data_IF_695028983972
#
_entry.id   IF_695028983972
#
_cell.length_a   1.000
_cell.length_b   1.000
_cell.length_c   1.000
_cell.angle_alpha   90.00
_cell.angle_beta   90.00
_cell.angle_gamma   90.00
#
_symmetry.space_group_name_H-M   'P 1'
#
loop_
_entity.id
_entity.type
_entity.pdbx_description
1 polymer ?
#
# COMPACT_ATOMS: atom_id res chain seq x y z
N UNK A 1 19.33 7.55 3.81
CA UNK A 1 19.23 7.15 2.99
C UNK A 1 17.89 7.21 1.47
N UNK A 2 18.23 8.05 0.81
CA UNK A 2 17.14 8.45 -0.42
C UNK A 2 17.77 7.77 -0.94
N UNK A 3 17.05 6.80 -1.59
CA UNK A 3 16.89 5.79 -2.68
C UNK A 3 16.23 6.10 -3.41
N UNK A 4 16.49 6.79 -4.90
CA UNK A 4 15.29 7.01 -5.58
C UNK A 4 15.23 6.29 -6.83
N UNK A 5 14.25 5.54 -6.64
CA UNK A 5 14.35 3.64 -7.45
C UNK A 5 13.58 4.35 -8.76
N UNK A 6 13.90 5.23 -10.16
CA UNK A 6 13.70 5.97 -10.88
C UNK A 6 12.69 4.95 -11.66
N UNK A 7 11.31 4.21 -10.80
CA UNK A 7 10.61 3.26 -11.83
C UNK A 7 9.53 4.01 -12.76
N UNK A 8 9.33 3.86 -14.26
CA UNK A 8 8.69 4.47 -14.94
C UNK A 8 7.23 3.84 -14.66
N UNK A 9 6.43 4.48 -13.65
CA UNK A 9 4.75 3.72 -13.48
C UNK A 9 3.83 4.40 -13.80
N UNK A 10 4.07 5.18 -14.95
CA UNK A 10 3.16 5.72 -15.92
C UNK A 10 3.06 4.75 -16.78
N UNK A 11 3.59 4.17 -17.24
CA UNK A 11 3.79 2.65 -18.76
C UNK A 11 3.48 1.29 -17.61
N UNK A 12 3.06 1.60 -16.69
CA UNK A 12 2.86 0.42 -15.87
C UNK A 12 1.73 -0.18 -15.74
N UNK A 13 1.29 -1.68 -15.98
CA UNK A 13 0.16 -2.06 -15.90
C UNK A 13 -0.99 -2.11 -14.67
N UNK A 14 -2.11 -2.25 -14.93
CA UNK A 14 -2.73 -1.94 -13.34
C UNK A 14 -2.25 -3.15 -12.21
N UNK A 15 -2.26 -4.25 -12.92
CA UNK A 15 -1.36 -5.27 -11.68
C UNK A 15 0.25 -4.81 -11.42
N UNK A 16 0.61 -4.51 -12.08
CA UNK A 16 2.05 -3.98 -11.91
C UNK A 16 1.56 -2.74 -11.08
N UNK A 17 1.38 -2.03 -11.04
CA UNK A 17 1.14 -0.69 -10.03
C UNK A 17 0.32 -1.33 -9.22
N UNK A 18 -0.49 -2.19 -9.07
CA UNK A 18 -1.56 -2.97 -7.75
C UNK A 18 -0.32 -3.88 -6.97
N UNK A 19 0.41 -4.49 -7.77
CA UNK A 19 1.71 -5.31 -6.83
C UNK A 19 2.78 -4.13 -6.28
N UNK A 20 3.03 -3.36 -7.11
CA UNK A 20 3.96 -2.77 -6.28
C UNK A 20 3.56 -1.37 -5.53
N UNK A 21 2.42 -0.62 -5.22
CA UNK A 21 2.48 0.00 -4.23
C UNK A 21 1.71 -0.78 -2.96
N UNK A 22 1.22 -2.18 -3.40
CA UNK A 22 1.29 -2.84 -2.04
C UNK A 22 2.12 -3.24 -1.66
N UNK A 23 3.29 -3.32 -2.16
CA UNK A 23 4.62 -4.15 -1.52
C UNK A 23 5.22 -2.32 -1.23
N UNK A 24 5.13 -1.32 -1.38
CA UNK A 24 5.53 0.03 -0.73
C UNK A 24 4.75 -0.01 0.36
N UNK A 25 3.22 -0.24 1.03
CA UNK A 25 2.73 0.14 1.59
C UNK A 25 3.48 -0.93 2.96
N UNK A 26 3.44 -2.47 2.45
CA UNK A 26 4.26 -3.26 3.43
C UNK A 26 4.93 -3.41 3.73
N UNK A 27 6.15 -2.61 3.18
CA UNK A 27 7.53 -2.35 3.27
C UNK A 27 7.37 -0.89 4.64
N UNK A 28 6.31 -0.31 3.98
CA UNK A 28 6.92 1.43 5.19
C UNK A 28 5.89 0.83 6.25
N UNK A 29 4.98 0.10 6.05
CA UNK A 29 4.35 -0.52 7.46
C UNK A 29 5.55 -1.28 8.31
N UNK A 30 6.45 -2.50 7.80
CA UNK A 30 7.48 -2.76 8.09
C UNK A 30 8.06 -1.73 9.11
N UNK A 31 8.71 -0.56 8.14
CA UNK A 31 9.76 0.06 8.55
C UNK A 31 9.00 1.35 9.58
N UNK A 32 7.97 1.61 9.34
CA UNK A 32 7.06 2.51 10.85
C UNK A 32 7.35 1.48 12.25
N UNK A 33 6.54 0.05 12.16
CA UNK A 33 6.53 -1.17 12.74
C UNK A 33 8.19 -1.24 13.74
N UNK A 34 8.97 -0.82 12.93
CA UNK A 34 10.36 -1.19 13.37
C UNK A 34 10.99 0.09 13.96
N UNK A 35 10.98 0.98 13.72
CA UNK A 35 11.15 2.76 13.76
C UNK A 35 10.97 3.05 15.29
N UNK A 36 9.50 2.69 15.68
CA UNK A 36 8.26 3.31 16.53
C UNK A 36 7.64 1.98 17.38
N UNK A 37 7.85 0.83 16.80
CA UNK A 37 7.25 -0.03 17.90
C UNK A 37 5.88 -0.18 17.22
N UNK A 38 5.12 -1.88 17.98
CA UNK A 38 3.84 -1.48 17.35
C UNK A 38 2.73 -0.75 18.38
N UNK A 39 1.75 -0.35 17.29
CA UNK A 39 0.58 0.54 18.22
C UNK A 39 -0.39 0.12 18.97
N UNK A 40 -0.25 0.54 20.42
CA UNK A 40 -1.25 0.54 21.54
C UNK A 40 -2.41 1.04 20.93
N UNK A 41 -2.21 2.43 21.06
CA UNK A 41 -3.32 3.08 20.75
C UNK A 41 -4.18 3.25 19.58
N UNK A 42 -5.57 3.32 19.52
CA UNK A 42 -6.16 3.68 18.15
C UNK A 42 -5.28 4.96 17.35
N UNK A 43 -5.02 5.90 18.16
CA UNK A 43 -4.28 6.95 18.34
C UNK A 43 -3.08 6.72 17.34
N UNK A 44 -2.37 6.34 18.28
CA UNK A 44 -1.10 5.96 17.60
C UNK A 44 -1.30 5.25 16.10
N UNK A 45 -2.19 4.01 15.95
CA UNK A 45 -2.45 3.52 14.61
C UNK A 45 -2.58 4.28 13.50
N UNK A 46 -3.64 5.92 14.10
CA UNK A 46 -3.91 6.97 13.21
C UNK A 46 -2.60 8.18 13.33
N UNK A 47 -1.71 7.96 13.59
CA UNK A 47 -0.82 8.77 13.55
C UNK A 47 0.25 8.22 13.12
N UNK A 48 0.20 6.86 12.62
CA UNK A 48 1.40 5.84 12.27
C UNK A 48 1.09 5.96 10.44
N UNK A 49 -0.56 5.85 9.87
CA UNK A 49 -0.79 6.32 8.41
C UNK A 49 -0.40 7.51 7.89
N UNK A 50 0.24 8.46 8.56
CA UNK A 50 0.45 10.03 7.78
C UNK A 50 1.55 10.20 8.30
N UNK A 51 2.68 9.34 9.27
CA UNK A 51 3.88 9.97 9.72
C UNK A 51 5.27 9.00 8.87
N UNK A 52 4.99 8.71 8.06
CA UNK A 52 6.80 8.17 7.26
C UNK A 52 5.94 8.39 5.58
N UNK A 53 7.06 8.55 4.80
CA UNK A 53 6.49 8.75 3.52
C UNK A 53 7.60 8.51 3.10
N UNK A 54 6.95 7.65 2.21
CA UNK A 54 7.87 6.84 1.01
C UNK A 54 8.03 8.00 -0.60
N UNK A 55 8.89 8.22 -1.18
CA UNK A 55 9.22 8.90 -2.44
C UNK A 55 9.49 8.05 -3.28
N UNK A 56 8.48 8.54 -4.46
CA UNK A 56 8.05 7.53 -5.22
C UNK A 56 7.74 8.07 -6.95
N UNK A 57 9.02 8.20 -7.40
CA UNK A 57 8.83 9.56 -8.72
C UNK A 57 9.30 10.76 -8.00
N UNK A 58 8.13 11.83 -8.61
CA UNK A 58 8.62 12.87 -8.28
C UNK A 58 7.45 13.27 -6.35
N UNK A 59 6.79 11.91 -6.14
CA UNK A 59 5.76 12.79 -5.15
C UNK A 59 6.11 11.49 -3.88
N UNK A 60 5.52 12.61 -2.84
CA UNK A 60 5.40 11.39 -1.59
C UNK A 60 4.23 10.59 -1.76
N UNK A 61 4.38 9.47 -0.58
CA UNK A 61 3.60 8.92 -0.28
C UNK A 61 3.38 8.11 1.36
N UNK A 62 2.75 8.15 1.98
CA UNK A 62 2.27 8.00 3.18
C UNK A 62 1.55 6.47 2.93
N UNK A 63 0.97 5.59 4.16
CA UNK A 63 0.44 4.19 4.25
C UNK A 63 -0.99 4.98 4.13
N UNK A 64 -1.47 5.95 4.65
CA UNK A 64 -2.88 6.60 4.42
C UNK A 64 -2.67 6.82 2.81
N UNK A 65 -1.70 7.64 2.00
CA UNK A 65 -1.98 7.92 0.49
C UNK A 65 -1.48 6.69 -0.48
N UNK A 66 -1.14 5.76 0.02
CA UNK A 66 -1.43 4.52 -1.04
C UNK A 66 -2.62 3.57 -0.64
N UNK A 67 -3.14 3.45 0.56
CA UNK A 67 -4.28 2.98 0.51
C UNK A 67 -5.37 3.31 0.10
N UNK A 68 -5.55 4.67 1.00
CA UNK A 68 -6.99 5.16 0.39
C UNK A 68 -6.81 5.98 -0.77
N UNK A 69 -5.92 6.80 -1.04
CA UNK A 69 -5.83 6.97 -2.20
C UNK A 69 -5.31 7.11 -3.67
N UNK A 70 -4.41 5.62 -3.53
CA UNK A 70 -3.85 4.29 -4.74
C UNK A 70 -5.20 3.68 -4.90
N UNK A 71 -4.85 2.61 -3.88
CA UNK A 71 -5.11 1.19 -3.82
C UNK A 71 -6.78 1.43 -3.48
N UNK A 72 -7.74 2.16 -3.26
CA UNK A 72 -8.84 2.17 -2.83
C UNK A 72 -9.91 3.05 -3.75
N UNK A 73 -8.92 3.20 -4.81
CA UNK A 73 -9.53 4.59 -5.88
C UNK A 73 -10.15 5.70 -5.53
N UNK A 74 -8.96 6.37 -4.84
CA UNK A 74 -8.93 7.50 -3.64
C UNK A 74 -10.42 7.71 -3.47
N UNK A 75 -10.51 6.81 -2.39
CA UNK A 75 -11.95 6.77 -1.68
C UNK A 75 -11.36 7.36 -0.04
N UNK A 76 -12.74 8.33 0.18
CA UNK A 76 -12.50 8.88 0.99
C UNK A 76 -12.50 7.77 2.97
N UNK A 77 -10.94 7.56 3.54
CA UNK A 77 -10.77 7.04 4.87
C UNK A 77 -12.27 7.20 5.95
N UNK A 78 -12.52 6.45 6.44
CA UNK A 78 -13.34 6.60 8.05
C UNK A 78 -12.12 7.69 9.07
N UNK A 79 -13.32 8.28 9.84
CA UNK A 79 -12.54 9.91 10.03
C UNK A 79 -11.53 10.95 9.04
N UNK A 80 -11.57 10.56 7.85
CA UNK A 80 -11.44 11.82 6.84
C UNK A 80 -12.00 13.15 6.78
N UNK A 81 -12.15 14.21 6.82
CA UNK A 81 -12.81 15.13 6.46
C UNK A 81 -12.71 15.68 4.47
N UNK A 82 -11.70 14.91 3.87
CA UNK A 82 -11.52 15.28 2.67
C UNK A 82 -11.25 13.56 1.80
N UNK A 83 -10.82 13.80 0.57
CA UNK A 83 -10.64 12.71 -0.04
C UNK A 83 -8.65 12.91 -0.13
N UNK A 84 -8.14 11.50 -0.36
CA UNK A 84 -6.38 11.82 -0.30
C UNK A 84 -6.27 12.49 -1.48
N UNK A 85 -6.42 13.05 -2.70
CA UNK A 85 -6.10 13.10 -3.97
C UNK A 85 -7.02 14.46 -4.24
N UNK A 86 -6.82 15.26 -4.14
CA UNK A 86 -7.46 17.08 -4.81
C UNK A 86 -7.76 16.50 -6.42
N UNK A 87 -8.69 17.36 -7.14
CA UNK A 87 -8.55 17.42 -8.35
C UNK A 87 -7.21 17.80 -9.16
N UNK A 88 -6.45 18.61 -9.04
CA UNK A 88 -5.00 18.81 -9.75
C UNK A 88 -3.98 18.38 -8.85
N UNK A 89 -3.84 17.16 -8.33
CA UNK A 89 -3.28 15.93 -7.48
C UNK A 89 -2.19 15.19 -8.86
N UNK A 90 -1.23 15.96 -9.18
CA UNK A 90 -0.73 14.82 -10.33
C UNK A 90 0.26 12.78 -9.96
N UNK A 91 -0.53 12.72 -8.42
CA UNK A 91 -0.45 11.46 -8.09
C UNK A 91 -2.26 10.57 -8.96
N UNK A 92 -2.90 10.92 -9.60
CA UNK A 92 -4.26 10.59 -9.53
C UNK A 92 -4.03 9.71 -11.23
N UNK A 93 -3.56 9.86 -11.94
CA UNK A 93 -3.33 9.18 -13.03
C UNK A 93 -3.00 7.48 -12.77
N UNK A 94 -2.18 7.47 -11.37
CA UNK A 94 -1.84 6.19 -10.71
C UNK A 94 -2.36 5.78 -9.55
N UNK A 95 -3.74 6.37 -9.72
CA UNK A 95 -4.84 5.52 -8.80
C UNK A 95 -5.33 4.41 -9.54
N UNK A 96 -5.85 3.42 -8.74
CA UNK A 96 -6.19 2.29 -9.39
C UNK A 96 -7.78 2.61 -9.67
N UNK A 97 -8.16 2.09 -10.49
CA UNK A 97 -9.81 2.55 -10.50
C UNK A 97 -11.01 1.90 -10.40
N UNK A 98 -11.81 2.19 -9.68
CA UNK A 98 -12.72 1.75 -9.09
C UNK A 98 -12.56 0.85 -7.46
N UNK A 99 -11.03 0.90 -7.12
CA UNK A 99 -10.34 0.23 -5.94
C UNK A 99 -10.30 -1.21 -6.24
N UNK A 100 -9.57 -1.78 -5.23
CA UNK A 100 -8.87 -3.07 -5.54
C UNK A 100 -9.86 -3.60 -4.48
N UNK A 101 -10.76 -4.58 -4.19
CA UNK A 101 -11.28 -4.65 -3.10
C UNK A 101 -10.89 -6.16 -2.67
N UNK A 102 -9.89 -6.65 -3.36
CA UNK A 102 -8.89 -7.39 -2.76
C UNK A 102 -7.70 -7.00 -1.70
N UNK A 103 -7.28 -5.98 -1.74
CA UNK A 103 -6.77 -5.44 -1.52
C UNK A 103 -6.67 -5.13 0.28
N UNK A 104 -7.85 -5.76 0.81
CA UNK A 104 -7.96 -6.00 2.16
C UNK A 104 -7.32 -7.24 2.97
N UNK A 105 -7.43 -8.07 1.82
CA UNK A 105 -6.58 -9.18 2.14
C UNK A 105 -5.05 -9.19 2.18
N UNK A 106 -4.14 -8.05 1.23
CA UNK A 106 -2.94 -8.25 0.75
C UNK A 106 -2.27 -7.09 2.05
N UNK A 107 -2.85 -6.47 2.51
CA UNK A 107 -3.09 -4.88 3.90
C UNK A 107 -3.00 -5.48 5.09
N UNK A 108 -2.12 -5.34 5.56
CA UNK A 108 -2.18 -4.77 7.18
C UNK A 108 -2.05 -3.78 7.79
N UNK A 109 -3.87 -3.49 8.99
CA UNK A 109 -3.99 -2.56 9.26
C UNK A 109 -3.30 -2.36 10.87
N UNK A 110 -2.82 -2.80 11.34
CA UNK A 110 -2.40 -3.53 12.69
C UNK A 110 -3.60 -4.16 13.75
N UNK A 111 -4.12 -4.67 13.00
CA UNK A 111 -5.80 -5.32 13.79
C UNK A 111 -5.48 -6.57 13.97
N UNK A 112 -5.73 -7.79 15.04
CA UNK A 112 -5.55 -8.91 15.13
C UNK A 112 -6.13 -9.83 14.15
N UNK A 113 -7.24 -9.69 13.31
CA UNK A 113 -7.77 -9.74 12.32
C UNK A 113 -7.05 -9.80 10.96
N UNK A 114 -5.72 -9.25 10.65
CA UNK A 114 -5.43 -9.00 9.82
C UNK A 114 -4.14 -9.67 8.85
N UNK A 115 -4.06 -9.56 7.43
CA UNK A 115 -3.24 -10.82 7.28
C UNK A 115 -1.90 -10.35 7.12
N UNK A 116 -1.44 -11.86 7.21
CA UNK A 116 0.39 -11.72 7.18
C UNK A 116 0.81 -10.89 6.33
N UNK A 117 1.82 -10.30 6.30
CA UNK A 117 2.31 -9.15 5.15
C UNK A 117 3.13 -10.02 4.56
N UNK A 118 2.98 -10.06 2.83
CA UNK A 118 3.50 -10.84 1.99
C UNK A 118 4.12 -9.93 1.23
N UNK A 119 4.79 -10.11 0.10
CA UNK A 119 5.36 -10.20 -1.36
C UNK A 119 4.70 -10.18 -2.09
N UNK A 120 4.23 -9.56 -3.00
CA UNK A 120 3.57 -9.48 -4.19
C UNK A 120 3.97 -9.30 -5.77
N UNK A 121 4.00 -10.05 -6.45
CA UNK A 121 4.56 -10.01 -7.93
C UNK A 121 3.38 -10.61 -9.29
N UNK A 122 3.65 -9.34 -10.18
CA UNK A 122 2.68 -10.27 -11.28
C UNK A 122 3.25 -11.68 -11.66
N UNK A 123 4.26 -11.86 -11.58
CA UNK A 123 4.48 -13.54 -12.37
C UNK A 123 3.29 -14.47 -10.80
N UNK A 124 2.74 -15.12 -11.61
CA UNK A 124 2.24 -16.39 -11.16
C UNK A 124 2.60 -17.04 -10.61
N UNK A 125 3.45 -17.26 -9.29
CA UNK A 125 3.83 -18.41 -8.91
C UNK A 125 2.71 -19.48 -8.98
N UNK A 126 2.84 -20.75 -10.10
CA UNK A 126 1.82 -21.76 -9.87
C UNK A 126 2.72 -22.93 -8.97
N UNK A 127 2.04 -22.92 -7.44
CA UNK A 127 2.44 -23.83 -6.40
C UNK A 127 1.35 -24.99 -7.39
N UNK A 128 2.51 -25.99 -7.95
CA UNK A 128 2.42 -26.89 -8.04
C UNK A 128 1.90 -27.82 -6.94
N UNK A 129 1.20 -28.17 -6.43
CA UNK A 129 0.48 -29.21 -5.25
C UNK A 129 0.98 -30.50 -5.26
N UNK A 130 2.34 -30.90 -4.97
CA UNK A 130 2.89 -31.87 -4.87
C UNK A 130 1.79 -33.00 -4.25
N UNK A 131 1.44 -33.65 -5.28
CA UNK A 131 0.33 -35.07 -4.75
C UNK A 131 1.55 -35.75 -3.59
N UNK A 132 1.33 -35.51 -2.74
CA UNK A 132 2.21 -36.39 -1.68
C UNK A 132 1.45 -37.90 -2.11
N UNK A 133 2.47 -38.87 -2.46
CA UNK A 133 2.53 -40.45 -3.18
C UNK A 133 2.26 -40.63 -1.89
N UNK A 134 0.79 -41.38 -1.48
CA UNK A 134 1.08 -42.49 -0.19
C UNK A 134 1.57 -43.87 -1.29
#
# INVERSE_FOLDING_TARGET
MREALNLNIEKATLESRLAFFTNCYNMQLIHITYKCGLPTTIWQRRRYLYSIYYQIGEHLYSLQSIFNGILRGNQKGYGMLWKPFGKQDQRRPYIIPYGEPLIHFAINTFNMSTPAILAYSTKVKTKKLAKKKG
#
